data_IF_968590998695
#
_entry.id   IF_968590998695
#
_cell.length_a   1.000
_cell.length_b   1.000
_cell.length_c   1.000
_cell.angle_alpha   90.00
_cell.angle_beta   90.00
_cell.angle_gamma   90.00
#
_symmetry.space_group_name_H-M   'P 1'
#
loop_
_entity.id
_entity.type
_entity.pdbx_description
1 polymer ?
#
# COMPACT_ATOMS: atom_id res chain seq x y z
N UNK A 1 -9.97 -3.18 26.62
CA UNK A 1 -9.76 -4.37 26.11
C UNK A 1 -10.80 -4.30 24.95
N UNK A 2 -10.07 -4.42 23.99
CA UNK A 2 -10.75 -4.27 22.24
C UNK A 2 -11.68 -5.08 21.69
N UNK A 3 -12.54 -4.80 22.55
CA UNK A 3 -14.05 -5.72 21.98
C UNK A 3 -14.80 -5.02 20.46
N UNK A 4 -14.43 -5.58 19.19
CA UNK A 4 -14.79 -5.69 17.97
C UNK A 4 -16.14 -4.79 17.31
N UNK A 5 -15.63 -3.81 16.78
CA UNK A 5 -16.70 -3.24 15.60
C UNK A 5 -16.04 -2.05 14.95
N UNK A 6 -14.71 -2.04 14.20
CA UNK A 6 -14.04 -0.97 13.55
C UNK A 6 -12.83 -1.44 12.53
N UNK A 7 -13.12 -2.64 12.18
CA UNK A 7 -13.15 -2.80 10.69
C UNK A 7 -13.39 -3.04 9.61
N UNK A 8 -14.65 -2.01 9.96
CA UNK A 8 -15.41 -1.66 8.69
C UNK A 8 -15.05 -0.30 7.73
N UNK A 9 -13.93 0.37 8.10
CA UNK A 9 -13.65 1.25 8.09
C UNK A 9 -12.00 1.07 7.29
N UNK A 10 -11.53 -0.06 6.56
CA UNK A 10 -10.44 -0.54 5.77
C UNK A 10 -10.50 0.21 4.85
N UNK A 11 -10.55 1.35 4.42
CA UNK A 11 -10.03 1.95 3.22
C UNK A 11 -10.98 2.41 1.73
N UNK A 12 -12.32 3.02 1.77
CA UNK A 12 -13.05 3.04 0.34
C UNK A 12 -11.74 2.87 -0.51
N UNK A 13 -11.42 2.02 -1.30
CA UNK A 13 -10.26 1.64 -2.17
C UNK A 13 -10.91 1.23 -3.39
N UNK A 14 -11.90 1.48 -3.46
CA UNK A 14 -12.72 1.54 -4.82
C UNK A 14 -13.10 2.83 -5.97
N UNK A 15 -12.24 3.94 -5.62
CA UNK A 15 -12.38 5.26 -6.41
C UNK A 15 -10.72 5.25 -6.77
N UNK A 16 -10.52 4.83 -8.25
CA UNK A 16 -9.89 5.59 -8.82
C UNK A 16 -9.52 7.02 -8.76
N UNK A 17 -8.93 7.30 -8.40
CA UNK A 17 -8.36 9.19 -8.47
C UNK A 17 -6.81 8.92 -8.92
N UNK A 18 -6.92 8.37 -10.11
CA UNK A 18 -5.67 9.37 -11.20
C UNK A 18 -5.09 10.26 -10.76
N UNK A 19 -4.24 10.57 -9.72
CA UNK A 19 -3.10 11.47 -10.12
C UNK A 19 -2.28 11.38 -10.50
N UNK A 20 -1.69 12.40 -11.34
CA UNK A 20 -0.54 12.22 -12.68
C UNK A 20 0.70 12.56 -12.11
N UNK A 21 1.73 11.64 -12.16
CA UNK A 21 2.96 11.81 -11.99
C UNK A 21 3.49 11.21 -10.66
N UNK A 22 3.46 9.95 -10.27
CA UNK A 22 4.38 9.11 -9.65
C UNK A 22 4.60 7.59 -9.84
N UNK A 23 5.47 7.35 -10.50
CA UNK A 23 5.50 5.82 -10.76
C UNK A 23 6.12 4.77 -9.56
N UNK A 24 7.29 6.19 -9.40
CA UNK A 24 8.26 5.53 -8.03
C UNK A 24 7.72 6.13 -6.56
N UNK A 25 7.15 6.85 -6.10
CA UNK A 25 6.80 7.69 -5.07
C UNK A 25 5.22 7.08 -5.03
N UNK A 26 4.23 6.70 -6.00
CA UNK A 26 3.42 5.90 -5.89
C UNK A 26 3.47 4.44 -5.38
N UNK A 27 4.71 3.98 -5.64
CA UNK A 27 5.09 2.80 -5.16
C UNK A 27 5.48 2.55 -3.76
N UNK A 28 6.35 3.60 -3.50
CA UNK A 28 6.90 3.88 -1.91
C UNK A 28 5.61 4.37 -1.31
N UNK A 29 4.45 4.96 -1.77
CA UNK A 29 3.24 5.48 -1.05
C UNK A 29 2.58 3.89 -0.67
N UNK A 30 2.52 3.30 -1.74
CA UNK A 30 1.59 1.89 -1.51
C UNK A 30 2.51 0.98 -0.30
N UNK A 31 3.72 0.93 -0.11
CA UNK A 31 4.53 0.23 0.82
C UNK A 31 4.03 0.79 1.85
N UNK A 32 4.10 2.58 2.20
CA UNK A 32 3.34 2.57 3.34
C UNK A 32 2.30 2.75 3.88
N UNK A 33 1.25 3.05 2.77
CA UNK A 33 0.08 2.57 3.14
C UNK A 33 -0.09 1.34 3.92
N UNK A 34 0.83 -0.05 3.20
CA UNK A 34 0.30 -1.23 3.92
C UNK A 34 1.00 -1.32 5.03
N UNK A 35 2.11 -1.04 5.40
CA UNK A 35 3.08 -1.04 6.71
C UNK A 35 2.10 -0.11 7.55
N UNK A 36 1.53 0.74 7.45
CA UNK A 36 0.61 1.79 8.24
C UNK A 36 -0.60 1.25 8.71
N UNK A 37 -0.93 0.94 7.35
CA UNK A 37 -2.23 0.09 7.97
C UNK A 37 -2.64 -1.43 8.22
N UNK A 38 -1.71 -2.21 7.65
CA UNK A 38 -1.84 -3.40 7.94
C UNK A 38 -2.66 -4.27 6.86
N UNK A 39 -2.97 -3.88 5.60
CA UNK A 39 -3.10 -4.09 4.77
C UNK A 39 -2.61 -4.89 4.58
N UNK A 40 -3.49 -5.95 3.28
CA UNK A 40 -2.54 -6.68 2.31
C UNK A 40 -1.84 -6.62 0.85
N UNK A 41 -1.16 -6.76 0.51
CA UNK A 41 -0.54 -6.23 -1.01
C UNK A 41 -1.61 -6.37 -1.81
N UNK A 42 -2.67 -7.00 -2.11
CA UNK A 42 -3.23 -7.25 -2.92
C UNK A 42 -4.83 -6.11 -2.58
N UNK A 43 -4.82 -5.76 -1.89
CA UNK A 43 -6.02 -4.92 -1.45
C UNK A 43 -5.16 -3.21 -1.73
N UNK A 44 -3.87 -3.35 -2.52
CA UNK A 44 -3.58 -1.99 -2.67
C UNK A 44 -3.76 -1.33 -3.67
N UNK A 45 -4.23 -0.24 -3.58
CA UNK A 45 -4.99 0.14 -4.94
C UNK A 45 -3.68 0.83 -6.00
N UNK A 46 -4.39 0.40 -7.09
CA UNK A 46 -3.58 0.58 -8.30
C UNK A 46 -3.24 1.91 -8.73
N UNK A 47 -3.94 3.19 -8.18
CA UNK A 47 -3.29 4.14 -7.99
C UNK A 47 -2.09 4.62 -7.62
N UNK A 48 -1.38 3.89 -6.48
CA UNK A 48 -0.12 3.82 -6.14
C UNK A 48 0.95 2.57 -7.09
N UNK A 49 0.12 1.90 -8.37
CA UNK A 49 1.11 1.34 -9.46
C UNK A 49 0.76 0.13 -9.05
N UNK A 50 1.63 -1.12 -9.11
CA UNK A 50 1.54 -2.78 -9.40
C UNK A 50 2.09 -2.97 -8.12
N UNK A 51 1.06 -3.36 -6.62
CA UNK A 51 1.69 -4.56 -5.23
C UNK A 51 2.76 -5.01 -5.58
N UNK A 52 2.77 -5.78 -7.03
CA UNK A 52 4.50 -6.63 -7.37
C UNK A 52 5.40 -6.39 -7.73
N UNK A 53 5.34 -4.25 -8.00
CA UNK A 53 7.01 -3.53 -7.92
C UNK A 53 6.79 -3.36 -6.56
N UNK A 54 5.91 -2.64 -5.75
CA UNK A 54 6.14 -2.68 -4.28
C UNK A 54 6.62 -3.98 -3.52
N UNK A 55 6.17 -4.70 -3.50
CA UNK A 55 6.90 -6.17 -3.01
C UNK A 55 8.37 -5.86 -3.32
N UNK A 56 8.68 -6.33 -4.48
CA UNK A 56 10.00 -6.29 -5.10
C UNK A 56 11.06 -5.23 -4.48
N UNK A 57 10.41 -3.90 -5.14
CA UNK A 57 10.93 -2.86 -3.92
C UNK A 57 11.59 -2.88 -2.46
N UNK A 58 10.25 -3.32 -1.61
CA UNK A 58 10.32 -3.99 -0.54
C UNK A 58 11.37 -4.99 -0.33
N UNK A 59 12.16 -5.75 -0.91
CA UNK A 59 12.65 -7.41 -0.53
C UNK A 59 14.24 -6.28 -1.10
N UNK A 60 14.07 -5.68 -2.08
CA UNK A 60 15.78 -5.03 -2.29
C UNK A 60 15.92 -4.38 -1.11
N UNK A 61 14.74 -3.81 -0.82
CA UNK A 61 15.42 -2.82 0.76
C UNK A 61 16.06 -3.42 1.71
N UNK A 62 15.14 -4.84 2.03
CA UNK A 62 15.35 -5.60 3.08
C UNK A 62 17.08 -6.28 2.67
N UNK A 63 16.90 -6.55 1.79
CA UNK A 63 18.42 -6.96 1.29
C UNK A 63 19.41 -5.90 1.23
N UNK A 64 19.40 -5.11 1.20
CA UNK A 64 20.06 -3.32 1.43
C UNK A 64 20.23 -3.46 2.59
N UNK A 65 19.41 -3.96 3.81
CA UNK A 65 19.40 -3.70 5.35
C UNK A 65 18.97 -2.40 5.65
N UNK A 66 17.84 -1.45 4.85
CA UNK A 66 16.95 -0.83 4.72
C UNK A 66 15.96 -0.78 5.76
#
# INVERSE_FOLDING_TARGET
>A
MVSGSLLGLCFPLRLGLVGPGADDRGIINGILCVLTTGCRWMDMPIRYGSYKAAWRRLKRWQGEGV
#
